data_IF_068758158536
#
_entry.id   IF_068758158536
#
_cell.length_a   1.000
_cell.length_b   1.000
_cell.length_c   1.000
_cell.angle_alpha   90.00
_cell.angle_beta   90.00
_cell.angle_gamma   90.00
#
_symmetry.space_group_name_H-M   'P 1'
#
loop_
_entity.id
_entity.type
_entity.pdbx_description
1 polymer ?
#
# COMPACT_ATOMS: atom_id res chain seq x y z
N UNK A 1 19.58 -5.27 17.36
CA UNK A 1 20.08 -5.42 15.11
C UNK A 1 19.38 -4.29 14.72
N UNK A 2 19.76 -2.86 14.59
CA UNK A 2 18.72 -2.22 14.03
C UNK A 2 17.87 -2.37 12.64
N UNK A 3 16.56 -2.13 12.78
CA UNK A 3 15.79 -2.37 11.48
C UNK A 3 16.35 -1.79 10.03
N UNK A 4 16.16 -2.80 9.43
CA UNK A 4 16.65 -2.40 7.74
C UNK A 4 15.83 -0.95 7.19
N UNK A 5 14.77 -0.82 7.45
CA UNK A 5 14.04 0.60 7.23
C UNK A 5 14.77 1.67 8.06
N UNK A 6 14.58 1.69 9.44
CA UNK A 6 15.16 2.51 10.23
C UNK A 6 16.89 2.92 9.85
N UNK A 7 17.41 1.88 9.46
CA UNK A 7 18.98 2.43 8.44
C UNK A 7 19.20 2.84 7.41
N UNK A 8 18.07 2.85 6.76
CA UNK A 8 18.00 3.49 5.23
C UNK A 8 17.21 4.78 5.58
N UNK A 9 16.46 5.33 6.41
CA UNK A 9 15.83 6.20 7.00
C UNK A 9 17.08 7.23 7.42
N UNK A 10 18.21 6.26 8.27
CA UNK A 10 19.15 7.17 9.05
C UNK A 10 19.79 7.63 7.99
N UNK A 11 20.39 7.00 6.93
CA UNK A 11 21.17 7.48 5.69
C UNK A 11 21.13 8.07 4.87
N UNK A 12 19.38 9.04 4.83
CA UNK A 12 18.88 9.28 3.86
C UNK A 12 18.80 11.17 4.60
N UNK A 13 19.54 11.14 5.54
CA UNK A 13 19.54 12.45 6.80
C UNK A 13 18.06 12.93 6.72
N UNK A 14 17.40 12.54 7.20
CA UNK A 14 15.94 12.95 7.52
C UNK A 14 16.02 12.74 9.03
N UNK A 15 14.86 13.59 9.33
CA UNK A 15 14.79 13.66 10.75
C UNK A 15 13.15 12.89 10.90
N UNK A 16 13.21 12.20 11.94
CA UNK A 16 11.88 11.63 12.08
C UNK A 16 12.11 11.31 13.92
N UNK A 17 10.63 10.84 14.60
CA UNK A 17 10.46 11.06 15.45
C UNK A 17 10.96 9.49 16.23
N UNK A 18 11.60 9.28 17.61
CA UNK A 18 12.04 7.96 18.08
C UNK A 18 10.82 6.92 17.98
N UNK A 19 9.28 7.13 17.78
CA UNK A 19 8.47 6.41 17.92
C UNK A 19 8.19 5.89 16.17
N UNK A 20 8.53 6.74 15.49
CA UNK A 20 8.40 6.57 13.86
C UNK A 20 9.34 5.89 13.45
N UNK A 21 10.78 5.43 14.37
CA UNK A 21 11.68 4.21 14.16
C UNK A 21 11.17 3.22 14.96
N UNK A 22 10.55 2.92 16.00
CA UNK A 22 9.96 2.06 16.69
C UNK A 22 9.05 1.26 15.71
N UNK A 23 7.81 1.86 15.07
CA UNK A 23 6.84 1.62 14.42
C UNK A 23 7.17 1.04 12.75
N UNK A 24 8.69 1.75 12.12
CA UNK A 24 9.12 0.89 10.99
C UNK A 24 9.69 -0.60 11.52
N UNK A 25 10.28 -0.99 12.68
CA UNK A 25 11.07 -1.68 13.21
C UNK A 25 9.74 -2.93 13.41
N UNK A 26 8.55 -2.61 13.81
CA UNK A 26 6.81 -3.53 13.81
C UNK A 26 6.61 -3.43 12.24
N UNK A 27 6.41 -2.24 11.99
CA UNK A 27 6.26 -2.75 10.30
C UNK A 27 7.13 -3.66 9.53
N UNK A 28 8.65 -3.61 9.65
CA UNK A 28 9.41 -4.81 9.23
C UNK A 28 9.41 -6.09 9.82
N UNK A 29 9.30 -6.55 11.05
CA UNK A 29 9.06 -7.37 11.48
C UNK A 29 7.77 -8.29 11.32
N UNK A 30 6.54 -7.18 10.77
CA UNK A 30 4.93 -8.12 10.52
C UNK A 30 5.44 -8.13 8.35
N UNK A 31 5.92 -7.74 8.41
CA UNK A 31 6.25 -7.42 6.86
C UNK A 31 7.10 -8.34 5.70
N UNK A 32 8.27 -7.96 6.38
CA UNK A 32 9.46 -8.70 5.70
C UNK A 32 9.69 -10.33 6.31
N UNK A 33 9.27 -10.60 7.13
CA UNK A 33 9.29 -12.15 7.51
C UNK A 33 8.29 -12.86 7.17
N UNK A 34 9.15 -13.88 5.76
CA UNK A 34 8.88 -14.79 5.57
C UNK A 34 8.54 -15.95 6.71
N UNK A 35 7.67 -16.91 7.17
CA UNK A 35 7.28 -17.55 7.96
C UNK A 35 8.64 -18.75 8.15
N UNK A 36 9.89 -18.91 8.53
CA UNK A 36 10.56 -19.18 9.10
C UNK A 36 10.55 -20.88 9.30
N UNK A 37 8.96 -20.89 9.41
CA UNK A 37 8.24 -22.05 10.28
C UNK A 37 7.70 -23.11 9.07
N UNK A 38 8.15 -23.47 7.93
CA UNK A 38 7.78 -24.13 6.68
C UNK A 38 6.37 -23.99 6.17
N UNK A 39 5.27 -23.37 7.19
CA UNK A 39 4.15 -23.17 6.91
C UNK A 39 3.69 -21.98 5.60
N UNK A 40 2.56 -22.14 4.80
CA UNK A 40 2.28 -21.12 3.67
C UNK A 40 2.09 -19.90 4.38
N UNK A 41 2.80 -18.89 4.26
CA UNK A 41 2.74 -17.23 4.62
C UNK A 41 1.39 -17.29 4.97
N UNK A 42 0.23 -16.48 5.91
CA UNK A 42 -1.31 -16.07 5.66
C UNK A 42 -0.70 -14.53 4.90
N UNK A 43 -1.14 -13.93 4.15
CA UNK A 43 -1.04 -12.76 3.61
C UNK A 43 -2.13 -11.81 4.01
N UNK A 44 -1.20 -10.63 4.93
CA UNK A 44 -2.17 -10.05 5.55
C UNK A 44 -2.62 -8.59 5.01
N UNK A 45 -3.72 -8.36 5.31
CA UNK A 45 -4.53 -6.76 5.02
C UNK A 45 -3.91 -5.86 5.92
N UNK A 46 -3.11 -4.85 5.54
CA UNK A 46 -2.68 -4.11 6.44
C UNK A 46 -3.56 -3.00 6.60
N UNK A 47 -4.17 -2.55 7.57
CA UNK A 47 -5.55 -1.00 7.92
C UNK A 47 -4.09 -0.16 8.63
N UNK A 48 -4.04 0.71 7.71
CA UNK A 48 -2.54 2.06 8.21
C UNK A 48 -3.24 2.86 8.02
N UNK A 49 -4.08 3.41 9.97
CA UNK A 49 -4.27 4.40 10.30
C UNK A 49 -3.53 5.48 11.16
N UNK A 50 -3.09 5.83 10.52
CA UNK A 50 -2.28 7.12 11.08
C UNK A 50 -2.09 8.76 9.97
N UNK A 51 -2.47 9.68 11.31
CA UNK A 51 -2.38 10.80 11.14
C UNK A 51 -1.76 11.08 9.55
N UNK A 52 -2.16 12.24 9.26
CA UNK A 52 -2.06 13.35 8.39
C UNK A 52 -0.40 13.99 8.74
N UNK A 53 0.86 13.31 8.07
CA UNK A 53 2.04 14.37 8.13
C UNK A 53 2.77 13.50 8.98
N UNK A 54 2.16 11.71 9.64
CA UNK A 54 2.56 10.98 10.21
C UNK A 54 4.15 10.31 9.44
N UNK A 55 3.96 10.43 8.31
CA UNK A 55 4.76 9.41 6.98
C UNK A 55 4.28 8.30 6.36
N UNK A 56 3.04 8.07 6.47
CA UNK A 56 2.52 7.09 5.54
C UNK A 56 3.27 6.81 4.10
N UNK A 57 3.12 7.96 3.46
CA UNK A 57 4.06 7.67 1.85
C UNK A 57 5.55 7.63 2.62
N UNK A 58 6.31 7.88 3.03
CA UNK A 58 7.07 8.14 3.45
C UNK A 58 7.52 6.07 3.83
N UNK A 59 6.56 5.61 4.52
CA UNK A 59 6.67 4.11 5.05
C UNK A 59 6.63 3.36 3.44
N UNK A 60 6.22 3.57 2.61
CA UNK A 60 5.86 3.06 1.25
C UNK A 60 7.10 3.33 0.13
N UNK A 61 7.91 4.68 0.74
CA UNK A 61 9.12 4.90 0.05
C UNK A 61 10.31 3.90 0.96
N UNK A 62 10.50 3.86 1.98
CA UNK A 62 11.19 3.09 2.50
C UNK A 62 11.09 1.89 2.05
N UNK A 63 9.53 1.15 1.75
CA UNK A 63 9.67 -0.47 1.85
C UNK A 63 9.98 -0.73 0.36
N UNK A 64 9.87 0.50 -0.50
CA UNK A 64 10.25 0.85 -2.31
C UNK A 64 11.72 0.89 -2.38
N UNK A 65 12.66 1.40 -1.20
CA UNK A 65 13.55 1.18 -0.90
C UNK A 65 14.41 -0.10 -0.95
N UNK A 66 13.89 -0.73 0.09
CA UNK A 66 14.32 -1.90 0.81
C UNK A 66 13.97 -2.75 -0.18
N UNK A 67 13.08 -3.04 -1.14
CA UNK A 67 13.41 -4.33 -2.35
C UNK A 67 14.39 -4.02 -3.26
N UNK A 68 14.34 -2.53 -3.43
CA UNK A 68 15.46 -2.46 -4.51
C UNK A 68 16.91 -2.69 -4.18
N UNK A 69 17.46 -2.56 -2.99
CA UNK A 69 18.30 -3.28 -2.59
C UNK A 69 18.86 -4.28 -2.22
N UNK A 70 17.63 -5.53 -2.52
CA UNK A 70 17.41 -6.66 -2.27
C UNK A 70 17.43 -7.09 -0.45
N UNK A 71 17.20 -6.16 0.50
CA UNK A 71 16.88 -6.20 1.10
C UNK A 71 15.94 -7.15 2.19
N UNK A 72 14.72 -7.32 1.07
CA UNK A 72 13.34 -7.44 1.17
C UNK A 72 13.30 -8.73 0.01
N UNK A 73 12.63 -10.12 0.91
CA UNK A 73 12.49 -11.51 0.03
C UNK A 73 10.81 -10.97 -0.13
N UNK A 74 9.91 -10.56 0.72
CA UNK A 74 8.13 -10.67 0.71
C UNK A 74 7.69 -10.07 -0.18
N UNK A 75 8.27 -9.01 -0.96
CA UNK A 75 7.67 -8.57 -2.06
C UNK A 75 8.80 -7.95 -3.52
N UNK A 76 8.65 -7.89 -4.81
CA UNK A 76 9.55 -7.44 -5.49
C UNK A 76 9.32 -6.34 -5.56
N UNK A 77 8.26 -5.26 -5.33
CA UNK A 77 8.55 -4.07 -5.63
C UNK A 77 7.07 -3.53 -4.90
N UNK A 78 7.01 -2.05 -4.70
CA UNK A 78 5.90 -1.46 -3.98
C UNK A 78 5.23 -0.02 -5.50
N UNK A 79 4.00 -0.60 -5.37
CA UNK A 79 2.97 0.09 -6.01
C UNK A 79 2.40 0.85 -5.49
N UNK A 80 2.03 2.15 -5.66
CA UNK A 80 1.59 3.50 -4.47
C UNK A 80 0.70 3.73 -5.33
N UNK A 81 -0.68 3.55 -4.72
CA UNK A 81 -1.97 3.73 -5.66
C UNK A 81 -2.46 4.62 -5.07
N UNK A 82 -2.25 5.89 -5.34
CA UNK A 82 -3.14 7.18 -5.00
C UNK A 82 -4.60 7.84 -5.47
N UNK A 83 -4.93 8.44 -5.18
CA UNK A 83 -6.59 9.26 -5.12
C UNK A 83 -6.39 10.52 -6.79
N UNK A 84 -5.55 10.72 -6.75
CA UNK A 84 -5.10 12.16 -7.71
C UNK A 84 -3.67 12.06 -8.30
N UNK A 85 -3.99 12.54 -9.48
CA UNK A 85 -2.37 13.17 -10.37
C UNK A 85 -1.85 13.91 -9.22
N UNK A 86 -2.31 14.65 -9.00
CA UNK A 86 -1.45 15.80 -8.25
C UNK A 86 -0.61 15.35 -7.02
N UNK A 87 -0.59 14.43 -6.41
CA UNK A 87 -0.01 13.88 -5.20
C UNK A 87 1.67 12.71 -6.20
N UNK A 88 1.06 12.71 -7.35
CA UNK A 88 2.05 11.37 -7.87
C UNK A 88 3.54 12.49 -8.06
N UNK A 89 3.79 13.96 -8.32
CA UNK A 89 5.24 14.34 -8.30
C UNK A 89 5.85 14.70 -6.87
N UNK A 90 5.04 14.51 -5.79
CA UNK A 90 5.34 15.43 -4.81
C UNK A 90 6.01 13.63 -3.94
N UNK A 91 5.38 13.03 -4.31
CA UNK A 91 5.70 11.27 -4.22
C UNK A 91 6.94 10.77 -4.94
N UNK A 92 7.06 11.17 -5.82
CA UNK A 92 8.20 11.30 -6.95
C UNK A 92 9.46 11.73 -6.62
N UNK A 93 9.47 13.30 -6.26
CA UNK A 93 10.08 13.68 -5.26
C UNK A 93 10.99 13.31 -4.12
N UNK A 94 10.17 13.16 -3.43
CA UNK A 94 10.45 12.64 -1.96
C UNK A 94 11.13 11.42 -2.12
N UNK A 95 10.78 10.54 -3.16
CA UNK A 95 11.16 9.15 -3.57
C UNK A 95 13.10 9.01 -3.99
N UNK A 96 12.90 10.40 -4.33
CA UNK A 96 14.54 10.47 -5.03
C UNK A 96 15.18 11.79 -4.32
N UNK A 97 14.70 12.06 -3.42
CA UNK A 97 15.64 12.30 -1.90
C UNK A 97 15.66 11.69 -1.35
N UNK A 98 15.12 10.41 -0.81
CA UNK A 98 15.43 9.39 -0.41
C UNK A 98 16.62 7.97 -0.94
N UNK A 99 16.82 8.46 -2.05
CA UNK A 99 17.95 7.88 -2.86
C UNK A 99 17.07 6.91 -3.69
N UNK A 100 15.53 6.40 -4.20
CA UNK A 100 14.95 5.80 -4.91
C UNK A 100 14.48 6.48 -6.63
N UNK A 101 14.98 5.25 -6.80
CA UNK A 101 14.54 5.36 -8.56
C UNK A 101 12.73 5.18 -8.84
N UNK A 102 11.95 5.98 -8.52
CA UNK A 102 10.68 5.93 -8.41
C UNK A 102 9.91 6.33 -9.81
N UNK A 103 9.04 6.32 -10.49
CA UNK A 103 8.52 5.98 -11.74
C UNK A 103 6.77 6.11 -11.27
N UNK A 104 6.01 6.70 -12.34
CA UNK A 104 5.04 6.93 -12.57
C UNK A 104 3.89 6.43 -13.47
N UNK A 105 2.94 5.99 -13.49
CA UNK A 105 1.73 5.20 -14.60
C UNK A 105 0.58 5.48 -14.23
N UNK A 106 0.15 6.58 -14.60
CA UNK A 106 -1.35 6.71 -15.01
C UNK A 106 -1.83 7.54 -16.17
N UNK A 107 -2.36 7.62 -16.31
CA UNK A 107 -3.30 8.03 -17.80
C UNK A 107 -2.92 8.79 -18.20
N UNK A 108 -2.13 9.58 -19.19
CA UNK A 108 -1.65 11.21 -19.39
C UNK A 108 -0.11 11.69 -18.58
N UNK A 109 0.23 10.31 -18.13
CA UNK A 109 1.39 11.02 -17.42
C UNK A 109 1.99 11.22 -18.50
N UNK A 110 3.53 12.34 -17.63
CA UNK A 110 4.56 12.90 -18.69
C UNK A 110 5.42 11.80 -19.26
N UNK A 111 5.96 11.79 -20.50
CA UNK A 111 6.50 10.40 -20.46
C UNK A 111 8.27 10.52 -19.55
N UNK A 112 8.55 11.20 -19.48
CA UNK A 112 9.91 11.88 -18.98
C UNK A 112 10.21 10.60 -16.98
N UNK A 113 8.61 10.94 -16.84
CA UNK A 113 8.45 9.80 -15.34
C UNK A 113 7.78 8.14 -15.69
N UNK A 114 7.50 8.17 -16.63
CA UNK A 114 6.62 7.30 -17.37
C UNK A 114 6.83 5.73 -17.36
N UNK A 115 6.77 4.46 -16.40
CA UNK A 115 6.65 3.53 -16.81
C UNK A 115 5.75 2.56 -16.88
N UNK A 116 5.89 1.58 -18.17
CA UNK A 116 4.85 0.93 -18.52
C UNK A 116 4.92 -0.63 -17.65
N UNK A 117 3.79 -0.68 -17.59
CA UNK A 117 3.47 -2.13 -16.72
C UNK A 117 4.07 -2.55 -15.15
N UNK A 118 3.94 -1.58 -14.60
CA UNK A 118 4.28 -1.61 -13.19
C UNK A 118 5.84 -2.05 -12.60
N UNK A 119 6.72 -2.14 -13.41
CA UNK A 119 7.56 -3.30 -13.55
C UNK A 119 9.04 -2.51 -12.78
N UNK A 120 8.76 -0.83 -12.75
CA UNK A 120 9.37 -0.62 -11.69
C UNK A 120 9.57 -0.64 -10.46
N UNK A 121 10.49 -0.49 -9.64
CA UNK A 121 11.02 -1.11 -8.15
C UNK A 121 10.09 -0.37 -7.12
N UNK A 122 9.79 0.70 -7.76
CA UNK A 122 8.47 2.02 -7.31
C UNK A 122 7.92 2.50 -7.96
N UNK A 123 6.44 2.18 -8.14
CA UNK A 123 5.80 2.95 -9.50
C UNK A 123 4.59 3.78 -8.09
N UNK A 124 4.42 5.20 -8.83
CA UNK A 124 3.38 6.00 -8.27
C UNK A 124 2.21 5.46 -9.44
N UNK A 125 0.70 5.15 -9.40
CA UNK A 125 -0.16 5.25 -10.28
C UNK A 125 -1.33 5.59 -9.54
N UNK A 126 -2.54 6.37 -10.05
CA UNK A 126 -3.77 6.49 -9.47
C UNK A 126 -5.07 5.34 -9.44
N UNK A 127 -5.69 5.33 -9.06
CA UNK A 127 -6.60 4.03 -8.73
C UNK A 127 -7.40 3.66 -9.81
N UNK A 128 -7.69 5.22 -10.57
CA UNK A 128 -8.50 4.46 -11.86
C UNK A 128 -7.88 4.09 -13.20
N UNK A 129 -5.99 4.17 -13.20
CA UNK A 129 -5.32 3.48 -13.79
C UNK A 129 -4.16 2.30 -13.32
N UNK A 130 -4.48 2.14 -12.12
CA UNK A 130 -4.16 0.69 -11.16
C UNK A 130 -5.53 -0.26 -11.69
N UNK A 131 -6.68 0.15 -11.46
CA UNK A 131 -7.83 -0.76 -12.19
C UNK A 131 -7.83 -1.32 -12.96
N UNK A 132 -7.84 -0.15 -14.12
CA UNK A 132 -7.62 -0.40 -15.44
C UNK A 132 -6.35 -1.90 -15.78
N UNK A 133 -5.46 -1.64 -15.43
CA UNK A 133 -4.08 -2.22 -15.42
C UNK A 133 -4.74 -4.00 -14.68
N UNK A 134 -5.28 -3.84 -13.64
CA UNK A 134 -5.84 -4.91 -12.75
C UNK A 134 -6.65 -5.76 -13.37
N UNK A 135 -8.49 -4.87 -14.23
CA UNK A 135 -8.66 -5.45 -15.04
C UNK A 135 -8.55 -5.84 -16.62
N UNK A 136 -7.39 -6.26 -16.55
CA UNK A 136 -6.41 -6.78 -18.42
C UNK A 136 -6.62 -5.46 -19.19
N UNK A 137 -6.83 -4.32 -18.44
CA UNK A 137 -7.01 -3.20 -19.57
C UNK A 137 -5.66 -2.02 -19.42
N UNK A 138 -4.31 -3.06 -20.03
CA UNK A 138 -3.24 -2.28 -19.35
C UNK A 138 -3.20 -0.26 -20.10
N UNK A 139 -2.76 0.17 -19.25
CA UNK A 139 -2.89 1.66 -19.81
C UNK A 139 -1.84 2.08 -20.44
N UNK A 140 -0.82 1.10 -20.48
CA UNK A 140 0.45 1.25 -21.71
C UNK A 140 -0.17 1.05 -23.39
N UNK A 141 -1.16 0.10 -23.31
CA UNK A 141 -1.51 0.08 -24.49
C UNK A 141 -3.25 0.42 -24.83
N UNK A 142 -3.66 1.02 -23.85
CA UNK A 142 -5.13 0.94 -23.79
C UNK A 142 -6.01 1.30 -25.24
N UNK A 143 -5.03 2.35 -26.12
CA UNK A 143 -5.75 2.09 -27.12
C UNK A 143 -5.68 0.64 -28.07
N UNK A 144 -4.56 0.25 -28.20
CA UNK A 144 -4.49 -0.83 -29.08
C UNK A 144 -5.54 -2.08 -27.97
N UNK A 145 -5.39 -2.00 -26.86
CA UNK A 145 -6.84 -2.76 -26.12
C UNK A 145 -7.85 -2.49 -26.89
N UNK A 146 -8.32 -1.14 -26.89
CA UNK A 146 -9.32 -0.74 -27.12
C UNK A 146 -9.82 -1.05 -28.85
N UNK A 147 -8.98 -0.91 -29.66
CA UNK A 147 -9.37 -1.49 -30.79
C UNK A 147 -8.91 -2.32 -31.13
N UNK A 148 -8.32 -3.20 -31.37
CA UNK A 148 -8.16 -4.66 -31.74
C UNK A 148 -7.97 -5.41 -30.77
N UNK A 149 -8.20 -5.15 -29.12
CA UNK A 149 -8.93 -6.60 -28.31
C UNK A 149 -7.06 -7.17 -28.09
N UNK A 150 -6.18 -6.72 -28.71
CA UNK A 150 -5.06 -6.94 -28.26
C UNK A 150 -4.73 -6.27 -26.91
N UNK A 151 -3.40 -6.38 -25.72
CA UNK A 151 -3.03 -6.08 -24.90
C UNK A 151 -2.03 -7.19 -24.12
N UNK A 152 -1.15 -6.52 -23.69
CA UNK A 152 -0.37 -7.50 -22.42
C UNK A 152 -0.68 -7.29 -21.12
N UNK A 153 -1.71 -8.21 -21.15
CA UNK A 153 -2.53 -7.87 -19.73
C UNK A 153 -2.07 -8.21 -18.64
N UNK A 154 -1.08 -9.32 -19.02
CA UNK A 154 -0.46 -10.30 -17.62
C UNK A 154 0.20 -9.75 -17.07
N UNK A 155 1.53 -8.96 -18.00
CA UNK A 155 2.68 -8.74 -17.34
C UNK A 155 2.29 -7.42 -16.37
N UNK A 156 1.37 -6.03 -16.26
CA UNK A 156 0.73 -5.84 -15.34
C UNK A 156 0.24 -6.41 -14.20
N UNK A 157 -0.64 -7.59 -14.35
CA UNK A 157 -1.13 -8.08 -13.46
C UNK A 157 -0.08 -8.98 -12.92
N UNK A 158 1.23 -9.84 -13.22
CA UNK A 158 2.07 -10.25 -12.51
C UNK A 158 2.63 -9.11 -12.01
N UNK A 159 2.70 -7.91 -12.37
CA UNK A 159 3.61 -6.85 -11.06
C UNK A 159 2.79 -6.65 -9.89
N UNK A 160 1.36 -6.73 -10.14
CA UNK A 160 0.55 -6.51 -9.00
C UNK A 160 0.63 -7.45 -8.01
N UNK A 161 0.56 -8.75 -8.74
CA UNK A 161 0.63 -9.69 -7.50
C UNK A 161 1.84 -10.03 -6.81
N UNK A 162 2.63 -9.68 -7.41
CA UNK A 162 4.02 -9.73 -6.85
C UNK A 162 4.96 -8.23 -5.99
N UNK A 163 3.67 -7.05 -6.65
CA UNK A 163 4.25 -5.90 -5.33
C UNK A 163 3.40 -5.86 -3.81
N UNK A 164 4.08 -5.13 -3.20
CA UNK A 164 3.25 -4.52 -1.66
C UNK A 164 2.66 -3.69 -2.43
N UNK A 165 1.28 -3.42 -2.56
CA UNK A 165 0.07 -2.81 -2.79
C UNK A 165 -0.43 -1.93 -1.96
N UNK A 166 0.14 -0.75 -2.29
CA UNK A 166 0.07 0.46 -1.05
C UNK A 166 -0.53 1.41 -1.40
N UNK A 167 -1.99 1.02 -0.76
CA UNK A 167 -3.28 2.07 -1.71
C UNK A 167 -3.49 3.22 -0.23
N UNK A 168 -2.85 4.15 -0.74
CA UNK A 168 -2.96 5.31 0.09
C UNK A 168 -4.57 6.13 -0.06
N UNK A 169 -4.75 7.04 0.46
CA UNK A 169 -6.28 7.66 1.27
C UNK A 169 -7.10 7.02 0.46
N UNK A 170 -7.26 5.71 0.99
CA UNK A 170 -8.51 4.44 0.72
C UNK A 170 -9.87 4.67 0.62
N UNK A 171 -10.16 5.84 1.46
CA UNK A 171 -11.51 6.23 2.55
C UNK A 171 -11.94 7.27 0.99
N UNK A 172 -11.02 7.97 0.24
CA UNK A 172 -11.57 9.08 -0.98
C UNK A 172 -12.28 8.07 -1.93
N UNK A 173 -12.50 6.67 -2.04
CA UNK A 173 -12.63 5.49 -2.72
C UNK A 173 -14.05 5.24 -2.14
N UNK A 174 -14.29 5.32 -1.24
CA UNK A 174 -15.22 4.56 -0.26
C UNK A 174 -16.44 5.77 0.03
N UNK A 175 -17.65 5.51 -0.21
CA UNK A 175 -18.83 6.11 -0.10
C UNK A 175 -19.31 6.27 1.34
N UNK A 176 -19.20 7.75 1.82
CA UNK A 176 -19.65 8.09 3.31
C UNK A 176 -20.52 7.08 3.83
N UNK A 177 -21.71 6.74 3.20
CA UNK A 177 -23.20 6.22 3.09
C UNK A 177 -23.11 5.04 3.75
N UNK A 178 -21.71 4.38 4.17
CA UNK A 178 -21.90 3.32 4.72
C UNK A 178 -22.36 2.97 6.46
N UNK A 179 -22.90 4.35 6.61
CA UNK A 179 -23.21 4.73 8.14
C UNK A 179 -24.74 4.74 8.04
N UNK A 180 -25.93 4.39 7.18
CA UNK A 180 -27.43 4.62 7.25
C UNK A 180 -27.82 3.44 6.35
N UNK A 181 -28.45 2.51 7.12
CA UNK A 181 -28.97 1.67 6.43
C UNK A 181 -28.54 0.57 5.50
N UNK A 182 -29.03 -0.90 5.53
CA UNK A 182 -28.35 -2.12 5.18
C UNK A 182 -29.33 -2.10 3.74
N UNK A 183 -28.50 -2.00 2.51
CA UNK A 183 -28.80 -2.40 1.20
C UNK A 183 -28.96 -1.22 0.35
N UNK A 184 -28.63 0.01 0.87
CA UNK A 184 -28.37 1.51 0.03
C UNK A 184 -26.79 1.47 -0.90
N UNK A 185 -26.50 1.12 -1.79
CA UNK A 185 -25.67 1.77 -2.89
C UNK A 185 -24.22 1.88 -2.23
N UNK A 186 -23.78 0.85 -2.15
CA UNK A 186 -22.58 0.77 -2.08
C UNK A 186 -21.59 1.36 -3.41
N UNK A 187 -20.81 2.46 -3.57
CA UNK A 187 -20.40 3.21 -4.50
C UNK A 187 -20.04 2.20 -5.89
N UNK A 188 -20.13 2.89 -6.83
CA UNK A 188 -19.30 1.36 -8.07
C UNK A 188 -17.74 1.63 -7.50
N UNK A 189 -17.43 2.73 -7.01
CA UNK A 189 -16.06 2.95 -6.82
C UNK A 189 -15.84 1.69 -5.32
N UNK A 190 -16.14 2.00 -4.35
CA UNK A 190 -16.01 1.55 -3.10
C UNK A 190 -16.18 -0.32 -3.28
N UNK A 191 -17.25 -0.56 -4.59
CA UNK A 191 -17.26 -2.18 -4.86
C UNK A 191 -16.10 -2.45 -5.66
N UNK A 192 -14.85 -1.56 -6.44
CA UNK A 192 -14.39 -2.21 -7.24
C UNK A 192 -13.36 -1.77 -6.37
N UNK A 193 -13.24 -1.67 -5.39
CA UNK A 193 -11.53 -1.34 -4.31
C UNK A 193 -12.65 -2.57 -3.72
N UNK A 194 -12.98 -3.02 -3.28
CA UNK A 194 -13.30 -3.96 -2.50
C UNK A 194 -13.08 -5.58 -3.44
N UNK A 195 -13.45 -5.51 -4.29
CA UNK A 195 -13.20 -6.50 -5.08
C UNK A 195 -12.17 -6.69 -5.25
N UNK A 196 -10.77 -5.58 -5.86
CA UNK A 196 -9.12 -5.79 -5.68
C UNK A 196 -8.91 -5.81 -4.58
N UNK A 197 -9.34 -5.69 -3.23
CA UNK A 197 -8.45 -5.88 -2.22
C UNK A 197 -8.76 -6.93 -1.97
N UNK A 198 -10.12 -7.79 -1.84
CA UNK A 198 -10.46 -9.41 -1.79
C UNK A 198 -9.64 -10.05 -2.44
N UNK A 199 -9.74 -9.68 -4.13
CA UNK A 199 -8.68 -10.53 -4.76
C UNK A 199 -7.54 -10.38 -4.53
N UNK A 200 -6.89 -9.70 -3.99
CA UNK A 200 -5.06 -9.23 -3.92
C UNK A 200 -4.73 -10.38 -2.80
N UNK A 201 -5.94 -10.41 -1.71
CA UNK A 201 -5.42 -11.09 -0.66
C UNK A 201 -6.12 -12.50 -0.84
N UNK A 202 -6.73 -12.89 -1.20
CA UNK A 202 -7.04 -13.98 -1.50
C UNK A 202 -5.73 -14.76 -2.87
N UNK A 203 -5.16 -13.80 -4.19
CA UNK A 203 -4.69 -14.65 -5.20
C UNK A 203 -3.39 -13.92 -5.05
N UNK A 204 -2.68 -12.92 -4.65
CA UNK A 204 -1.26 -12.18 -4.30
C UNK A 204 -0.73 -12.91 -3.37
N UNK A 205 0.74 -12.70 -3.69
CA UNK A 205 2.26 -13.29 -3.00
C UNK A 205 2.72 -12.58 -2.34
N UNK A 206 1.81 -11.34 -1.98
CA UNK A 206 2.57 -10.14 -0.93
C UNK A 206 0.96 -9.37 -0.43
N UNK A 207 1.74 -8.70 0.75
CA UNK A 207 0.97 -8.23 1.59
C UNK A 207 -0.14 -6.74 0.91
N UNK A 208 -1.08 -6.30 1.66
CA UNK A 208 -1.68 -5.16 0.48
C UNK A 208 -1.71 -4.34 1.86
N UNK A 209 -1.83 -2.66 1.56
CA UNK A 209 -1.56 -1.87 2.65
C UNK A 209 -2.63 -1.00 2.21
N UNK A 210 -3.65 -0.62 3.12
CA UNK A 210 -4.77 0.59 3.38
C UNK A 210 -4.46 0.93 4.33
N UNK A 211 -4.55 2.53 3.26
CA UNK A 211 -3.42 3.89 4.34
C UNK A 211 -4.59 5.39 4.15
N UNK A 212 -4.64 5.06 5.24
CA UNK A 212 -5.83 6.53 5.89
C UNK A 212 -5.71 7.48 6.85
N UNK A 213 -6.06 8.73 7.02
CA UNK A 213 -5.97 9.57 8.04
C UNK A 213 -7.06 9.81 8.36
N UNK A 214 -8.27 9.23 7.82
CA UNK A 214 -9.87 9.42 8.03
C UNK A 214 -10.22 8.02 8.18
N UNK A 215 -9.96 6.74 9.60
CA UNK A 215 -10.24 5.40 9.00
C UNK A 215 -11.73 5.57 8.90
N UNK A 216 -12.09 4.99 8.13
CA UNK A 216 -13.55 4.34 7.73
C UNK A 216 -13.72 2.71 7.44
N UNK A 217 -12.66 2.07 7.50
CA UNK A 217 -12.63 0.68 7.66
C UNK A 217 -11.68 -0.09 9.07
N UNK A 218 -12.99 -0.28 10.13
CA UNK A 218 -12.57 -1.07 10.98
C UNK A 218 -12.40 -2.90 11.10
N UNK A 219 -11.76 -3.24 11.80
CA UNK A 219 -11.21 -4.58 11.65
C UNK A 219 -12.46 -6.02 11.61
N UNK A 220 -13.35 -5.45 12.43
CA UNK A 220 -14.64 -6.84 12.10
C UNK A 220 -15.37 -6.53 10.48
N UNK A 221 -15.61 -5.25 10.22
CA UNK A 221 -15.98 -5.03 8.74
C UNK A 221 -15.46 -6.07 7.99
N UNK A 222 -13.94 -5.21 7.70
CA UNK A 222 -12.80 -5.93 6.92
C UNK A 222 -13.10 -7.88 6.84
N UNK A 223 -13.17 -8.23 8.05
CA UNK A 223 -12.88 -9.45 8.54
C UNK A 223 -15.03 -10.39 7.45
N UNK A 224 -16.05 -9.92 8.44
CA UNK A 224 -16.62 -9.83 7.50
C UNK A 224 -16.98 -9.73 5.84
N UNK A 225 -16.73 -9.05 5.67
CA UNK A 225 -17.10 -8.60 4.33
C UNK A 225 -15.85 -9.55 3.24
N UNK A 226 -14.79 -9.66 3.84
CA UNK A 226 -13.53 -10.36 2.95
C UNK A 226 -13.35 -11.88 3.39
N UNK A 227 -14.18 -11.79 4.48
CA UNK A 227 -13.85 -13.60 4.70
C UNK A 227 -12.16 -13.71 5.13
N UNK A 228 -12.19 -12.78 6.05
CA UNK A 228 -10.60 -13.13 6.75
C UNK A 228 -10.65 -13.44 7.90
N UNK A 229 -9.54 -14.32 8.40
CA UNK A 229 -9.79 -14.39 9.75
C UNK A 229 -8.66 -13.13 10.60
N UNK A 230 -8.36 -12.97 12.04
CA UNK A 230 -7.98 -12.22 12.58
C UNK A 230 -6.57 -12.50 12.64
N UNK A 231 -5.79 -13.03 11.95
CA UNK A 231 -4.41 -13.16 11.50
C UNK A 231 -4.16 -12.86 10.36
N UNK A 232 -4.97 -12.86 9.66
CA UNK A 232 -4.87 -12.16 8.34
C UNK A 232 -4.92 -10.58 8.22
N UNK A 233 -5.43 -9.87 9.25
CA UNK A 233 -5.78 -8.64 9.14
C UNK A 233 -4.61 -8.05 10.48
N UNK A 234 -3.78 -6.91 9.57
CA UNK A 234 -2.90 -6.22 10.59
C UNK A 234 -3.74 -4.90 10.94
N UNK A 235 -4.04 -4.11 12.32
CA UNK A 235 -4.52 -2.77 11.45
C UNK A 235 -3.23 -1.97 12.80
N UNK A 236 -3.18 -0.83 12.27
CA UNK A 236 -2.41 -0.10 12.49
C UNK A 236 -2.43 1.20 12.96
N UNK A 237 -2.80 1.80 14.02
CA UNK A 237 -3.70 2.86 14.71
C UNK A 237 -2.80 3.71 15.20
N UNK A 238 -2.89 5.30 15.06
CA UNK A 238 -2.69 6.25 15.77
C UNK A 238 -3.60 6.90 17.18
N UNK A 239 -3.44 5.93 18.40
CA UNK A 239 -4.11 6.11 19.40
C UNK A 239 -3.90 6.77 20.72
N UNK A 240 -4.08 8.21 21.00
CA UNK A 240 -4.07 9.57 22.16
C UNK A 240 -4.08 8.68 23.93
N UNK A 241 -4.93 7.89 23.64
CA UNK A 241 -5.04 7.09 25.20
C UNK A 241 -4.28 6.26 25.34
N UNK A 242 -3.67 6.15 24.26
CA UNK A 242 -1.60 5.37 25.25
C UNK A 242 -0.80 5.63 25.30
N UNK A 243 -0.16 5.14 26.43
CA UNK A 243 1.26 5.73 26.35
C UNK A 243 2.12 5.85 25.63
N UNK A 244 2.31 6.86 25.40
CA UNK A 244 3.89 7.37 24.03
C UNK A 244 4.74 5.81 23.79
N UNK A 245 5.28 5.71 22.54
CA UNK A 245 5.83 4.82 21.81
C UNK A 245 4.90 4.14 21.06
N UNK A 246 5.19 2.70 20.97
CA UNK A 246 4.79 1.46 19.89
C UNK A 246 4.41 0.77 20.44
N UNK A 247 3.04 -0.11 20.62
CA UNK A 247 3.07 -0.74 21.51
C UNK A 247 1.70 -1.90 20.50
N UNK A 248 2.71 -3.29 20.46
CA UNK A 248 2.04 -4.29 19.70
C UNK A 248 0.70 -5.63 20.89
N UNK A 249 -0.48 -5.49 20.43
CA UNK A 249 -1.16 -6.78 20.84
C UNK A 249 -2.10 -7.03 20.10
N UNK A 250 -1.61 -8.64 19.86
CA UNK A 250 -1.95 -9.20 19.08
C UNK A 250 -1.63 -8.88 17.41
N UNK A 251 -2.60 -8.60 16.97
CA UNK A 251 -2.72 -7.93 14.94
C UNK A 251 -2.94 -6.37 15.17
N UNK A 252 -2.93 -5.69 16.40
CA UNK A 252 -3.39 -3.77 16.68
C UNK A 252 -1.59 -3.65 17.29
N UNK A 253 -1.38 -2.61 16.03
CA UNK A 253 0.08 -1.82 16.50
C UNK A 253 -0.63 -0.33 16.74
N UNK A 254 -0.77 -0.17 17.89
CA UNK A 254 -0.75 1.33 18.80
C UNK A 254 0.04 2.43 18.80
N UNK A 255 -0.03 3.62 18.28
CA UNK A 255 1.12 4.57 18.06
C UNK A 255 0.75 5.58 18.50
N UNK A 256 1.33 6.40 19.82
CA UNK A 256 1.37 7.69 19.99
C UNK A 256 2.32 8.52 20.42
N UNK A 257 2.76 9.16 19.57
CA UNK A 257 4.01 10.15 19.56
C UNK A 257 3.66 10.94 20.95
N UNK A 258 4.85 11.39 21.81
CA UNK A 258 4.56 12.75 22.87
C UNK A 258 4.75 13.42 21.55
N UNK A 259 4.22 14.65 21.79
CA UNK A 259 4.09 16.01 21.72
C UNK A 259 6.02 16.73 22.22
#
# INVERSE_FOLDING_TARGET
>A
MSSILSNILSESKLKSTNTFYELLEVLEKELFTLNRSGGPRRRKLVLLNLPTGYGKTRISILMGRAATEGLVDSFLRVIHVIPTRNLAEDILDHAYALGLKATAQYMFADYSIKTPYFLSPFTVTTLDSYSFNFLKIPVAEVRRVISEGLGHAEIPRYSIYTALNFIDEYHIFMSNELVSSVGEFISKATTLLYFIVRHLVSNSITDVVLSSATPTLNVELVMNELGLSSDEVLEVTYDLAYGPGVQLRGNRVLVNDKD
#
